data_IF_057464504282
#
_entry.id   IF_057464504282
#
_cell.length_a   1.000
_cell.length_b   1.000
_cell.length_c   1.000
_cell.angle_alpha   90.00
_cell.angle_beta   90.00
_cell.angle_gamma   90.00
#
_symmetry.space_group_name_H-M   'P 1'
#
loop_
_entity.id
_entity.type
_entity.pdbx_description
1 polymer ?
#
# COMPACT_ATOMS: atom_id res chain seq x y z
N UNK A 1 -34.48 7.27 -9.64
CA UNK A 1 -33.07 7.56 -9.81
C UNK A 1 -32.69 7.05 -8.21
N UNK A 2 -31.40 6.54 -8.31
CA UNK A 2 -31.02 6.62 -6.77
C UNK A 2 -29.90 8.11 -6.72
N UNK A 3 -30.45 8.33 -5.19
CA UNK A 3 -29.80 10.22 -5.54
C UNK A 3 -28.61 9.54 -4.41
N UNK A 4 -26.92 10.00 -4.52
CA UNK A 4 -26.14 9.80 -3.93
C UNK A 4 -26.26 11.25 -2.49
N UNK A 5 -25.97 10.94 -1.49
CA UNK A 5 -26.20 11.47 -0.42
C UNK A 5 -25.25 10.96 0.54
N UNK A 6 -24.81 11.92 1.37
CA UNK A 6 -23.37 11.49 2.86
C UNK A 6 -24.35 10.76 3.58
N UNK A 7 -23.81 9.50 3.72
CA UNK A 7 -24.16 8.52 4.76
C UNK A 7 -23.50 8.68 6.38
N UNK A 8 -22.36 9.24 6.44
CA UNK A 8 -21.22 10.04 7.51
C UNK A 8 -20.72 10.45 6.89
N UNK A 9 -20.15 11.38 8.09
CA UNK A 9 -19.07 12.34 7.83
C UNK A 9 -18.42 12.53 9.30
N UNK A 10 -16.96 12.69 8.87
CA UNK A 10 -16.45 12.78 10.65
C UNK A 10 -15.29 13.48 10.37
N UNK A 11 -14.79 14.59 10.93
CA UNK A 11 -13.73 15.32 10.65
C UNK A 11 -12.17 15.25 11.56
N UNK A 12 -11.59 15.06 11.41
CA UNK A 12 -10.40 14.90 12.05
C UNK A 12 -9.26 16.11 12.23
N UNK A 13 -8.27 16.58 13.08
CA UNK A 13 -7.55 17.58 12.96
C UNK A 13 -5.97 17.03 12.88
N UNK A 14 -6.35 16.15 11.69
CA UNK A 14 -4.90 15.89 11.37
C UNK A 14 -5.17 15.30 9.25
N UNK A 15 -3.98 15.35 8.92
CA UNK A 15 -4.54 14.71 7.59
C UNK A 15 -4.36 13.34 7.75
N UNK A 16 -5.35 12.93 6.55
CA UNK A 16 -5.73 11.15 6.00
C UNK A 16 -4.68 11.52 4.77
N UNK A 17 -3.73 10.41 4.88
CA UNK A 17 -3.21 10.33 3.87
C UNK A 17 -3.72 9.54 2.76
N UNK A 18 -4.03 8.35 3.18
CA UNK A 18 -4.98 7.23 2.47
C UNK A 18 -5.76 6.25 3.46
N UNK A 19 -6.55 5.50 2.95
CA UNK A 19 -7.78 4.38 3.58
C UNK A 19 -8.01 3.52 2.82
N UNK A 20 -8.53 2.36 3.76
CA UNK A 20 -9.06 1.16 3.13
C UNK A 20 -9.86 0.43 4.13
N UNK A 21 -10.93 -0.39 3.09
CA UNK A 21 -11.83 -0.61 4.07
C UNK A 21 -10.92 -2.38 4.27
N UNK A 22 -11.70 -3.06 5.42
CA UNK A 22 -10.89 -4.34 5.81
C UNK A 22 -12.04 -5.05 5.15
N UNK A 23 -11.77 -6.79 4.72
CA UNK A 23 -12.46 -7.81 4.26
C UNK A 23 -13.74 -7.34 4.11
N UNK A 24 -13.96 -7.68 5.26
CA UNK A 24 -15.60 -7.45 6.29
C UNK A 24 -16.51 -6.19 5.65
N UNK A 25 -15.69 -5.75 5.51
CA UNK A 25 -16.58 -3.98 5.21
C UNK A 25 -17.50 -3.68 6.26
N UNK A 26 -16.57 -3.41 7.93
CA UNK A 26 -17.81 -3.10 9.04
C UNK A 26 -16.28 -2.34 9.44
N UNK A 27 -14.89 -2.25 9.25
CA UNK A 27 -14.19 -1.51 9.77
C UNK A 27 -13.23 -0.30 8.70
N UNK A 28 -12.90 0.70 8.68
CA UNK A 28 -12.47 1.52 8.33
C UNK A 28 -11.05 2.38 9.01
N UNK A 29 -9.61 2.05 7.64
CA UNK A 29 -8.64 1.97 8.47
C UNK A 29 -8.38 3.45 7.66
N UNK A 30 -8.14 4.31 8.51
CA UNK A 30 -6.61 5.33 7.94
C UNK A 30 -5.35 5.75 8.68
N UNK A 31 -4.53 6.11 7.75
CA UNK A 31 -3.03 6.39 7.62
C UNK A 31 -2.87 7.95 8.12
N UNK A 32 -2.29 8.09 8.19
CA UNK A 32 -1.87 9.90 8.67
C UNK A 32 -0.35 10.49 9.40
N UNK A 33 -0.15 11.58 8.83
CA UNK A 33 0.88 12.31 9.09
C UNK A 33 2.08 12.43 10.18
N UNK A 34 1.47 11.78 11.33
CA UNK A 34 2.01 11.62 12.89
C UNK A 34 2.33 9.68 12.52
N UNK A 35 2.43 9.39 11.36
CA UNK A 35 2.73 7.69 11.80
C UNK A 35 1.86 6.69 12.44
N UNK A 36 0.67 7.42 12.30
CA UNK A 36 -0.71 6.51 13.25
C UNK A 36 -1.56 5.89 12.11
N UNK A 37 -2.11 4.54 12.07
CA UNK A 37 -3.32 4.12 11.91
C UNK A 37 -4.23 4.06 12.46
N UNK A 38 -5.89 5.03 12.20
CA UNK A 38 -6.37 5.12 12.81
C UNK A 38 -7.69 3.52 12.30
N UNK A 39 -8.57 3.03 13.26
CA UNK A 39 -9.41 2.65 13.10
C UNK A 39 -10.94 2.83 13.58
N UNK A 40 -11.79 3.00 12.22
CA UNK A 40 -13.27 3.34 12.70
C UNK A 40 -14.03 2.06 12.16
N UNK A 41 -15.13 2.03 13.19
CA UNK A 41 -16.77 1.37 13.10
C UNK A 41 -17.31 2.12 11.59
N UNK A 42 -17.93 0.89 11.16
CA UNK A 42 -18.82 1.44 9.91
C UNK A 42 -20.22 0.78 10.46
N UNK A 43 -21.08 2.01 9.98
CA UNK A 43 -21.17 3.36 9.64
C UNK A 43 -21.18 4.53 10.48
N UNK A 44 -21.14 4.27 11.92
CA UNK A 44 -21.13 5.43 12.80
C UNK A 44 -19.64 5.99 13.01
N UNK A 45 -18.72 5.62 12.16
CA UNK A 45 -17.35 6.18 11.99
C UNK A 45 -16.78 6.06 13.38
N UNK A 46 -16.76 5.42 14.41
CA UNK A 46 -16.19 5.59 15.79
C UNK A 46 -15.09 5.13 16.08
N UNK A 47 -14.39 5.99 16.86
CA UNK A 47 -12.73 5.37 16.62
C UNK A 47 -12.44 4.42 17.71
N UNK A 48 -12.17 2.87 17.25
CA UNK A 48 -12.19 2.04 17.82
C UNK A 48 -10.85 1.89 18.27
N UNK A 49 -9.29 1.95 17.36
CA UNK A 49 -8.25 1.51 17.66
C UNK A 49 -7.20 2.84 16.91
N UNK A 50 -6.17 3.23 17.59
CA UNK A 50 -5.42 4.17 17.12
C UNK A 50 -3.84 3.17 17.16
N UNK A 51 -3.09 2.90 15.97
CA UNK A 51 -1.66 1.85 15.89
C UNK A 51 -0.83 3.02 15.58
N UNK A 52 0.27 2.90 16.36
CA UNK A 52 1.10 3.70 16.22
C UNK A 52 1.99 2.90 15.12
N UNK A 53 2.23 2.57 13.97
CA UNK A 53 2.65 2.11 13.04
C UNK A 53 4.12 2.36 12.60
N UNK A 54 4.96 4.01 12.37
CA UNK A 54 6.06 4.12 11.92
C UNK A 54 6.29 5.44 12.94
N UNK A 55 7.16 5.48 13.30
CA UNK A 55 8.09 7.00 13.59
C UNK A 55 7.53 8.12 12.26
N UNK A 56 7.79 7.61 10.86
CA UNK A 56 7.79 8.92 10.14
C UNK A 56 6.05 8.72 9.70
N UNK A 57 5.44 9.27 8.61
CA UNK A 57 4.47 9.62 8.25
C UNK A 57 3.96 8.08 7.40
N UNK A 58 2.52 7.59 7.73
CA UNK A 58 2.05 6.59 7.04
C UNK A 58 1.25 6.84 5.69
N UNK A 59 1.75 6.50 4.72
CA UNK A 59 1.59 7.07 3.47
C UNK A 59 0.63 6.25 2.40
N UNK A 60 0.76 4.58 2.68
CA UNK A 60 -0.13 4.20 2.11
C UNK A 60 -0.59 2.94 3.03
N UNK A 61 -1.60 2.21 2.29
CA UNK A 61 -2.03 1.17 3.32
C UNK A 61 -2.91 -0.09 2.28
N UNK A 62 -2.67 -1.43 2.77
CA UNK A 62 -3.09 -2.07 1.71
C UNK A 62 -3.24 -3.28 2.31
N UNK A 63 -4.63 -4.12 2.00
CA UNK A 63 -5.73 -5.27 2.75
C UNK A 63 -4.95 -6.53 1.77
N UNK A 64 -4.23 -7.54 2.90
CA UNK A 64 -4.20 -8.86 2.29
C UNK A 64 -5.81 -9.88 1.65
N UNK A 65 -5.69 -10.21 0.98
CA UNK A 65 -6.54 -11.09 0.14
C UNK A 65 -7.70 -12.11 1.37
N UNK A 66 -6.84 -12.44 2.13
CA UNK A 66 -7.16 -13.11 3.43
C UNK A 66 -7.96 -12.83 4.34
N UNK A 67 -8.20 -11.37 4.61
CA UNK A 67 -8.47 -10.53 5.21
C UNK A 67 -7.70 -10.45 6.85
N UNK A 68 -6.65 -11.20 6.56
CA UNK A 68 -5.99 -11.70 8.23
C UNK A 68 -5.05 -10.52 8.28
N UNK A 69 -4.56 -9.89 7.57
CA UNK A 69 -3.19 -8.93 7.31
C UNK A 69 -3.27 -7.83 6.56
N UNK A 70 -2.72 -6.87 7.02
CA UNK A 70 -2.63 -5.39 6.59
C UNK A 70 -1.61 -4.92 6.36
N UNK A 71 -0.98 -4.48 5.32
CA UNK A 71 0.51 -3.33 4.88
C UNK A 71 0.55 -2.05 5.25
N UNK A 72 1.44 -1.41 6.17
CA UNK A 72 1.42 0.07 5.63
C UNK A 72 2.84 0.60 5.46
N UNK A 73 2.80 1.56 4.12
CA UNK A 73 3.79 1.97 3.65
C UNK A 73 3.95 3.09 4.32
N UNK A 74 5.75 3.66 4.64
CA UNK A 74 5.72 4.94 5.10
C UNK A 74 7.33 5.79 4.45
N UNK A 75 6.89 6.93 4.87
CA UNK A 75 8.13 7.90 4.92
C UNK A 75 9.53 7.47 5.41
N UNK A 76 9.47 6.46 6.11
CA UNK A 76 10.61 6.21 6.94
C UNK A 76 11.31 5.08 6.45
N UNK A 77 11.03 4.86 4.78
CA UNK A 77 11.33 3.28 3.69
C UNK A 77 11.29 2.50 3.90
N UNK A 78 10.07 2.15 4.86
CA UNK A 78 9.54 1.10 5.45
C UNK A 78 8.55 0.02 5.20
N UNK A 79 8.04 -1.27 5.40
CA UNK A 79 6.76 -1.44 5.19
C UNK A 79 6.55 -2.28 6.69
N UNK A 80 5.37 -2.17 7.14
CA UNK A 80 4.87 -3.13 8.21
C UNK A 80 3.95 -3.62 8.22
N UNK A 81 4.14 -5.14 8.17
CA UNK A 81 2.67 -5.87 7.98
C UNK A 81 2.17 -5.82 9.57
N UNK A 82 0.50 -6.22 9.36
CA UNK A 82 -0.05 -6.34 10.98
C UNK A 82 -0.95 -7.22 10.49
N UNK A 83 -1.01 -8.28 11.89
CA UNK A 83 -2.19 -9.33 11.84
C UNK A 83 -3.23 -8.20 12.69
N UNK A 84 -4.55 -8.33 11.97
CA UNK A 84 -5.71 -7.29 11.58
C UNK A 84 -6.12 -8.00 13.31
N UNK A 85 -5.96 -9.03 13.48
CA UNK A 85 -6.93 -9.65 14.88
C UNK A 85 -6.34 -9.27 16.13
N UNK A 86 -4.94 -9.06 16.28
CA UNK A 86 -4.35 -8.39 17.72
C UNK A 86 -4.17 -7.13 17.30
N UNK A 87 -3.87 -6.24 16.08
CA UNK A 87 -3.19 -5.21 15.80
C UNK A 87 -2.02 -5.24 16.08
N UNK A 88 -0.86 -6.43 16.04
CA UNK A 88 0.58 -6.35 16.51
C UNK A 88 0.84 -6.64 14.86
N UNK A 89 2.72 -5.73 14.83
CA UNK A 89 3.16 -5.79 13.44
C UNK A 89 4.24 -7.28 13.78
N UNK A 90 3.72 -7.98 13.20
CA UNK A 90 4.19 -9.31 12.61
C UNK A 90 5.63 -9.14 12.27
N UNK A 91 5.88 -8.47 10.33
CA UNK A 91 6.75 -8.10 10.07
C UNK A 91 7.34 -6.86 9.53
N UNK A 92 8.60 -6.63 8.95
CA UNK A 92 9.01 -5.01 8.87
C UNK A 92 9.87 -5.58 7.35
N UNK A 93 9.12 -4.80 6.18
CA UNK A 93 10.49 -4.71 5.37
C UNK A 93 11.31 -3.39 5.01
N UNK A 94 12.52 -3.76 5.10
CA UNK A 94 13.45 -2.14 5.16
C UNK A 94 14.61 -2.63 3.89
N UNK A 95 13.61 -2.87 2.51
CA UNK A 95 14.82 -2.65 1.28
C UNK A 95 14.70 -1.80 0.91
N UNK A 96 13.66 -0.63 0.99
CA UNK A 96 14.08 0.33 -0.09
C UNK A 96 14.59 1.30 0.61
N UNK A 97 15.07 2.36 0.42
CA UNK A 97 16.31 3.78 0.37
C UNK A 97 14.90 5.09 0.82
N UNK A 98 13.70 4.93 -0.26
CA UNK A 98 12.61 5.76 -0.24
C UNK A 98 11.60 5.96 0.01
N UNK A 99 10.63 6.80 0.32
CA UNK A 99 9.23 6.60 1.05
C UNK A 99 8.30 5.60 0.22
N UNK A 100 7.94 4.94 0.57
CA UNK A 100 7.29 3.86 0.25
C UNK A 100 6.00 4.54 -0.15
N UNK A 101 5.51 4.30 -1.26
CA UNK A 101 4.37 5.08 -2.18
C UNK A 101 3.44 4.35 -2.42
N UNK A 102 3.52 3.35 -2.85
CA UNK A 102 2.64 2.31 -3.43
C UNK A 102 2.40 0.51 -2.71
N UNK A 103 1.41 0.02 -2.36
CA UNK A 103 1.83 -1.32 -1.98
C UNK A 103 0.53 -2.33 -2.51
N UNK A 104 0.84 -3.71 -2.82
CA UNK A 104 -0.15 -4.23 -3.36
C UNK A 104 0.10 -6.18 -3.36
N UNK A 105 -0.88 -6.36 -2.49
CA UNK A 105 -0.59 -8.15 -2.47
C UNK A 105 -0.92 -8.36 -3.94
N UNK A 106 -0.64 -9.62 -3.81
CA UNK A 106 -1.36 -11.16 -4.96
C UNK A 106 -2.35 -11.59 -4.20
N UNK A 107 -2.51 -11.96 -5.65
CA UNK A 107 -4.73 -12.41 -5.11
C UNK A 107 -4.30 -13.47 -4.32
N UNK A 108 -3.36 -13.99 -4.06
CA UNK A 108 -3.00 -15.35 -2.71
C UNK A 108 -3.01 -14.92 -1.72
N UNK A 109 -2.58 -13.57 -1.40
CA UNK A 109 -1.85 -13.39 -0.48
C UNK A 109 -0.09 -13.47 -0.33
N UNK A 110 0.45 -14.15 -0.63
CA UNK A 110 1.70 -14.87 -0.73
C UNK A 110 2.70 -13.45 -0.62
N UNK A 111 2.27 -12.83 -1.87
CA UNK A 111 3.32 -11.72 -1.93
C UNK A 111 3.07 -10.53 -1.96
N UNK A 112 4.04 -9.39 -1.68
CA UNK A 112 3.79 -8.22 -1.12
C UNK A 112 4.63 -6.92 -2.23
N UNK A 113 4.20 -6.34 -3.09
CA UNK A 113 4.91 -5.64 -3.99
C UNK A 113 5.20 -4.06 -3.56
N UNK A 114 5.97 -3.48 -3.35
CA UNK A 114 6.32 -2.40 -2.61
C UNK A 114 6.69 -1.63 -3.74
N UNK A 115 6.38 0.06 -3.72
CA UNK A 115 6.58 0.88 -4.76
C UNK A 115 7.30 2.16 -4.24
N UNK A 116 8.51 3.10 -4.87
CA UNK A 116 9.02 3.94 -4.05
C UNK A 116 9.85 4.80 -5.41
N UNK A 117 10.57 6.13 -4.87
CA UNK A 117 11.09 6.46 -5.67
C UNK A 117 12.57 6.05 -5.72
N UNK A 118 12.59 4.47 -4.72
CA UNK A 118 13.66 3.73 -5.49
C UNK A 118 13.98 3.29 -7.05
N UNK A 119 15.07 2.89 -7.31
CA UNK A 119 14.57 2.43 -8.84
C UNK A 119 14.53 0.96 -9.15
N UNK A 120 13.73 0.10 -8.51
CA UNK A 120 12.91 -0.77 -8.59
C UNK A 120 11.72 -1.31 -7.91
N UNK A 121 11.01 -1.76 -8.16
CA UNK A 121 10.15 -2.23 -7.54
C UNK A 121 10.28 -3.34 -6.71
N UNK A 122 10.36 -3.60 -4.97
CA UNK A 122 10.66 -4.81 -4.30
C UNK A 122 9.32 -5.72 -4.39
N UNK A 123 9.39 -7.12 -4.50
CA UNK A 123 8.70 -8.14 -3.88
C UNK A 123 8.96 -8.75 -3.07
N UNK A 124 8.14 -9.47 -1.92
CA UNK A 124 8.36 -10.14 -0.83
C UNK A 124 7.80 -11.02 -0.01
N UNK A 125 7.69 -12.13 0.54
CA UNK A 125 6.98 -13.33 0.36
C UNK A 125 6.64 -12.38 1.68
N UNK A 126 5.23 -12.60 1.68
CA UNK A 126 4.77 -12.34 3.03
C UNK A 126 4.93 -12.79 4.47
N UNK A 127 5.05 -14.70 4.47
CA UNK A 127 5.04 -15.13 5.64
C UNK A 127 6.33 -15.21 6.17
N UNK A 128 7.42 -15.15 5.28
CA UNK A 128 8.74 -15.57 5.66
C UNK A 128 9.71 -13.48 5.97
N UNK A 129 8.67 -13.20 5.61
CA UNK A 129 9.77 -11.49 4.92
C UNK A 129 10.82 -11.41 4.21
N UNK A 130 11.24 -12.52 3.27
CA UNK A 130 12.03 -12.49 2.43
C UNK A 130 11.68 -12.02 1.05
N UNK A 131 13.17 -11.71 0.41
CA UNK A 131 12.95 -10.96 -0.97
C UNK A 131 12.47 -12.20 -1.81
N UNK A 132 11.53 -11.89 -2.89
CA UNK A 132 11.22 -13.04 -3.72
C UNK A 132 12.35 -12.50 -4.96
N UNK A 133 12.16 -11.22 -5.30
CA UNK A 133 12.92 -10.67 -6.14
C UNK A 133 12.52 -9.28 -6.34
N UNK A 134 13.39 -8.60 -6.97
CA UNK A 134 13.14 -7.18 -7.77
C UNK A 134 12.89 -6.75 -8.68
N UNK A 135 12.01 -5.96 -9.12
CA UNK A 135 11.94 -5.51 -10.63
C UNK A 135 12.27 -4.07 -10.99
N UNK A 136 13.40 -4.35 -11.58
CA UNK A 136 14.23 -2.65 -12.14
C UNK A 136 13.73 -1.95 -12.93
N UNK A 137 13.75 -0.84 -12.90
CA UNK A 137 12.65 0.31 -13.41
C UNK A 137 13.84 1.37 -13.71
N UNK A 138 13.23 2.25 -14.30
CA UNK A 138 14.03 3.61 -14.59
C UNK A 138 13.63 4.81 -14.03
N UNK A 139 12.37 4.86 -13.62
CA UNK A 139 12.22 6.12 -12.87
C UNK A 139 11.19 5.68 -11.83
N UNK A 140 11.46 6.56 -10.60
CA UNK A 140 9.87 6.06 -9.74
C UNK A 140 9.10 5.74 -10.19
N UNK A 141 8.35 4.87 -9.06
CA UNK A 141 6.77 4.37 -9.42
C UNK A 141 5.94 4.65 -8.51
N UNK A 142 4.82 5.27 -8.75
CA UNK A 142 3.97 5.51 -7.42
C UNK A 142 2.56 4.83 -7.17
N UNK A 143 2.79 3.85 -8.13
CA UNK A 143 1.17 2.72 -8.60
C UNK A 143 2.34 1.19 -8.34
N UNK A 144 1.46 0.71 -8.06
CA UNK A 144 1.82 -0.91 -8.15
C UNK A 144 0.12 -1.43 -8.27
N UNK A 145 0.10 -2.28 -9.08
CA UNK A 145 -1.36 -3.54 -9.02
C UNK A 145 -1.36 -4.54 -9.28
N UNK A 146 -1.30 -5.87 -8.33
CA UNK A 146 -1.48 -7.22 -8.94
C UNK A 146 -2.48 -7.42 -9.06
N UNK A 147 -2.69 -8.26 -10.05
CA UNK A 147 -3.76 -8.75 -11.10
C UNK A 147 -4.75 -9.86 -9.78
N UNK A 148 -5.76 -9.77 -10.13
CA UNK A 148 -6.82 -10.44 -9.26
C UNK A 148 -6.84 -11.96 -9.38
N UNK A 149 -5.80 -12.43 -9.99
CA UNK A 149 -6.27 -14.23 -10.27
C UNK A 149 -4.72 -14.67 -10.95
N UNK A 150 -3.49 -14.03 -10.68
CA UNK A 150 -2.73 -14.18 -11.70
C UNK A 150 -1.56 -13.54 -11.21
N UNK A 151 -0.25 -13.85 -11.75
CA UNK A 151 1.06 -13.43 -11.00
C UNK A 151 1.49 -12.55 -11.97
N UNK A 152 0.87 -11.20 -12.18
CA UNK A 152 0.63 -10.40 -12.85
C UNK A 152 0.74 -9.18 -12.00
N UNK A 153 2.21 -8.36 -12.09
CA UNK A 153 2.06 -7.34 -11.67
C UNK A 153 1.85 -6.01 -12.67
N UNK A 154 1.21 -5.11 -12.46
CA UNK A 154 1.26 -3.90 -13.87
C UNK A 154 1.60 -2.56 -12.64
N UNK A 155 2.35 -2.08 -12.96
CA UNK A 155 3.69 -0.64 -12.34
C UNK A 155 2.98 0.57 -13.58
N UNK A 156 2.98 1.90 -13.04
CA UNK A 156 3.08 2.98 -13.76
C UNK A 156 5.02 3.64 -13.44
N UNK A 157 5.48 4.26 -14.25
CA UNK A 157 6.67 4.79 -14.34
C UNK A 157 6.64 6.35 -14.75
N UNK A 158 7.40 7.13 -14.40
CA UNK A 158 7.64 8.22 -14.72
C UNK A 158 8.66 8.21 -16.20
N UNK A 159 8.35 8.75 -17.41
CA UNK A 159 9.77 8.74 -18.54
C UNK A 159 10.83 9.45 -17.57
N UNK A 160 12.29 8.82 -17.70
CA UNK A 160 13.36 9.23 -17.81
C UNK A 160 13.77 10.58 -18.75
N UNK A 161 13.48 10.39 -20.14
CA UNK A 161 14.14 11.35 -21.28
C UNK A 161 13.14 13.00 -21.11
N UNK A 162 13.16 13.74 -19.78
CA UNK A 162 13.03 14.77 -19.46
C UNK A 162 14.29 16.19 -19.35
N UNK A 163 14.39 15.95 -20.68
CA UNK A 163 15.24 17.39 -21.15
C UNK A 163 14.33 18.21 -21.47
N UNK A 164 13.36 17.66 -22.37
CA UNK A 164 12.19 18.65 -23.09
C UNK A 164 11.09 18.35 -22.43
N UNK A 165 10.53 20.07 -21.90
CA UNK A 165 9.43 20.51 -20.99
C UNK A 165 8.45 20.17 -21.94
N UNK A 166 8.21 19.60 -22.72
CA UNK A 166 6.66 19.65 -23.07
C UNK A 166 6.14 18.27 -23.32
N UNK A 167 6.64 17.44 -22.63
CA UNK A 167 5.43 15.97 -22.70
C UNK A 167 5.85 15.73 -21.67
N UNK A 168 4.79 15.00 -20.69
CA UNK A 168 5.17 14.49 -19.56
C UNK A 168 4.06 13.09 -20.07
N UNK A 169 5.33 12.19 -20.64
CA UNK A 169 5.20 10.62 -20.98
C UNK A 169 5.23 9.88 -20.04
N UNK A 170 4.17 8.78 -19.47
CA UNK A 170 4.58 7.88 -18.54
C UNK A 170 4.41 6.42 -18.91
N UNK A 171 5.09 5.24 -18.58
CA UNK A 171 5.01 4.30 -18.80
C UNK A 171 4.50 3.22 -18.13
N UNK A 172 3.53 2.29 -18.40
CA UNK A 172 2.84 1.12 -17.90
C UNK A 172 3.37 0.00 -18.46
N UNK A 173 4.16 -0.73 -17.38
CA UNK A 173 4.58 -2.06 -17.52
C UNK A 173 4.01 -2.89 -17.10
N UNK A 174 4.14 -4.27 -17.39
CA UNK A 174 3.01 -5.61 -16.64
C UNK A 174 4.14 -6.36 -16.84
N UNK A 175 4.76 -7.28 -15.36
CA UNK A 175 5.48 -8.47 -15.31
C UNK A 175 4.64 -9.78 -15.21
N UNK A 176 5.18 -10.38 -14.96
CA UNK A 176 4.08 -11.65 -14.99
C UNK A 176 6.06 -12.21 -14.52
N UNK A 177 5.35 -13.90 -13.55
CA UNK A 177 6.58 -15.21 -13.21
C UNK A 177 6.24 -16.06 -14.53
N UNK A 178 7.20 -16.41 -15.12
CA UNK A 178 7.28 -17.63 -16.57
C UNK A 178 7.09 -18.69 -15.55
N UNK A 179 5.62 -19.44 -15.81
CA UNK A 179 5.73 -21.22 -15.51
C UNK A 179 6.61 -21.54 -16.38
N UNK A 180 7.84 -21.89 -15.98
CA UNK A 180 8.39 -22.97 -17.19
C UNK A 180 7.78 -23.92 -17.47
#
# INVERSE_FOLDING_TARGET
>A
MRTLKPISEQQFNFEVNEMSWNNESDLFFLTNGLGCVYVLSFPDLVQRHVVKAHPGTCICIEFAPSGHYFAVGSADASVSLWDLENLACVQTYTRLDWPVRALSFSYDGKMLASGSEDLYVDIADVTTGEKITDIPIEAATFTVAWHPKQYLLAFACDDKEQFDRKRDTGNLKVFGFSSE
#
